data_IF_706233829775
#
_entry.id   IF_706233829775
#
_cell.length_a   1.000
_cell.length_b   1.000
_cell.length_c   1.000
_cell.angle_alpha   90.00
_cell.angle_beta   90.00
_cell.angle_gamma   90.00
#
_symmetry.space_group_name_H-M   'P 1'
#
loop_
_entity.id
_entity.type
_entity.pdbx_description
1 polymer ?
#
# COMPACT_ATOMS: atom_id res chain seq x y z
N UNK A 1 14.65 -20.51 -16.80
CA UNK A 1 13.30 -21.17 -17.24
C UNK A 1 12.44 -21.85 -15.83
N UNK A 2 11.68 -21.72 -15.38
CA UNK A 2 10.63 -22.15 -14.56
C UNK A 2 10.83 -23.97 -14.48
N UNK A 3 11.58 -24.75 -13.89
CA UNK A 3 11.27 -26.66 -14.00
C UNK A 3 10.30 -27.00 -14.36
N UNK A 4 9.06 -25.75 -14.29
CA UNK A 4 7.65 -26.32 -14.40
C UNK A 4 7.10 -26.02 -15.71
N UNK A 5 7.90 -25.28 -16.63
CA UNK A 5 7.90 -24.52 -17.86
C UNK A 5 7.27 -25.70 -18.85
N UNK A 6 7.67 -26.59 -19.13
CA UNK A 6 7.25 -27.87 -19.64
C UNK A 6 5.77 -28.51 -19.44
N UNK A 7 5.37 -27.99 -18.23
CA UNK A 7 4.01 -28.69 -17.58
C UNK A 7 3.39 -27.56 -18.37
N UNK A 8 3.03 -26.67 -17.78
CA UNK A 8 2.47 -25.21 -18.50
C UNK A 8 2.39 -25.50 -20.27
N UNK A 9 3.54 -25.39 -20.86
CA UNK A 9 3.24 -25.85 -22.10
C UNK A 9 2.09 -26.90 -22.47
N UNK A 10 2.35 -27.72 -22.12
CA UNK A 10 1.53 -29.15 -22.17
C UNK A 10 0.13 -28.72 -22.08
N UNK A 11 -0.30 -28.17 -20.88
CA UNK A 11 -1.70 -27.69 -20.35
C UNK A 11 -2.20 -26.99 -21.71
N UNK A 12 -1.45 -26.05 -21.62
CA UNK A 12 -1.90 -24.92 -22.51
C UNK A 12 -2.52 -25.15 -23.96
N UNK A 13 -1.80 -26.54 -24.38
CA UNK A 13 -2.08 -27.33 -25.76
C UNK A 13 -3.29 -27.97 -25.73
N UNK A 14 -3.20 -29.10 -24.56
CA UNK A 14 -4.58 -29.64 -24.45
C UNK A 14 -5.90 -28.98 -23.72
N UNK A 15 -5.88 -27.65 -23.35
CA UNK A 15 -7.20 -26.78 -22.79
C UNK A 15 -8.28 -26.64 -24.58
N UNK A 16 -9.49 -27.47 -24.08
CA UNK A 16 -10.22 -27.34 -25.10
C UNK A 16 -11.30 -25.92 -24.78
N UNK A 17 -11.05 -25.54 -23.96
CA UNK A 17 -11.92 -23.68 -23.24
C UNK A 17 -11.62 -23.09 -23.75
N UNK A 18 -12.38 -21.49 -23.87
CA UNK A 18 -11.57 -20.56 -23.84
C UNK A 18 -10.97 -20.04 -23.20
N UNK A 19 -10.02 -19.26 -23.11
CA UNK A 19 -9.04 -19.01 -22.25
C UNK A 19 -8.61 -17.76 -21.89
N UNK A 20 -8.57 -16.84 -20.74
CA UNK A 20 -7.86 -15.87 -20.58
C UNK A 20 -6.68 -15.25 -19.62
N UNK A 21 -6.04 -15.44 -20.29
CA UNK A 21 -4.30 -14.67 -20.00
C UNK A 21 -4.06 -13.42 -19.67
N UNK A 22 -4.22 -13.07 -17.92
CA UNK A 22 -4.16 -12.22 -17.72
C UNK A 22 -2.53 -11.81 -17.86
N UNK A 23 -1.77 -11.14 -18.40
CA UNK A 23 -0.25 -10.72 -18.14
C UNK A 23 0.08 -9.41 -17.36
N UNK A 24 0.68 -9.39 -16.17
CA UNK A 24 1.70 -8.76 -15.57
C UNK A 24 3.04 -8.67 -15.52
N UNK A 25 3.69 -9.36 -16.03
CA UNK A 25 5.04 -10.15 -15.96
C UNK A 25 5.65 -10.68 -16.92
N UNK A 26 4.96 -10.91 -18.01
CA UNK A 26 5.58 -11.42 -19.36
C UNK A 26 6.04 -10.26 -20.37
N UNK A 27 7.56 -10.80 -20.17
CA UNK A 27 8.55 -9.83 -21.11
C UNK A 27 8.35 -9.51 -22.28
N UNK A 28 7.94 -11.12 -22.86
CA UNK A 28 7.51 -11.01 -24.30
C UNK A 28 6.50 -11.70 -24.95
N UNK A 29 5.32 -10.85 -24.24
CA UNK A 29 3.86 -11.04 -25.10
C UNK A 29 3.62 -11.57 -26.96
N UNK A 30 4.26 -10.75 -27.30
CA UNK A 30 4.43 -11.03 -28.97
C UNK A 30 4.89 -12.08 -29.11
N UNK A 31 6.09 -12.95 -28.76
CA UNK A 31 6.45 -13.96 -28.98
C UNK A 31 5.46 -15.51 -28.61
N UNK A 32 5.18 -14.84 -27.25
CA UNK A 32 3.89 -15.78 -26.58
C UNK A 32 2.46 -15.83 -27.52
N UNK A 33 2.29 -14.87 -27.96
CA UNK A 33 0.79 -14.42 -29.01
C UNK A 33 1.27 -15.75 -29.91
N UNK A 34 2.50 -15.16 -30.82
CA UNK A 34 2.69 -15.84 -32.45
C UNK A 34 2.81 -17.16 -31.81
N UNK A 35 3.20 -17.77 -30.68
CA UNK A 35 3.33 -19.14 -30.49
C UNK A 35 2.04 -19.75 -30.13
N UNK A 36 0.95 -18.92 -29.33
CA UNK A 36 -0.08 -19.73 -29.25
C UNK A 36 -1.20 -19.60 -30.12
N UNK A 37 -0.45 -18.49 -31.55
CA UNK A 37 -1.70 -18.95 -32.31
C UNK A 37 -1.01 -19.66 -33.53
N UNK A 38 0.40 -20.09 -33.25
CA UNK A 38 0.49 -20.84 -34.30
C UNK A 38 -0.06 -22.14 -33.72
N UNK A 39 -0.19 -22.59 -33.01
CA UNK A 39 -0.47 -24.05 -32.11
C UNK A 39 -1.83 -24.03 -31.78
N UNK A 40 -2.80 -22.91 -32.05
CA UNK A 40 -4.16 -23.16 -32.25
C UNK A 40 -4.22 -23.22 -33.84
N UNK A 41 -3.78 -22.84 -34.87
CA UNK A 41 -4.21 -22.48 -36.11
C UNK A 41 -3.71 -24.13 -37.06
N UNK A 42 -2.53 -24.86 -35.89
CA UNK A 42 -2.15 -25.99 -36.08
C UNK A 42 -3.30 -27.30 -35.56
N UNK A 43 -4.18 -26.64 -34.93
CA UNK A 43 -5.31 -27.73 -34.99
C UNK A 43 -6.06 -28.18 -35.93
N UNK A 44 -6.64 -29.58 -35.98
CA UNK A 44 -7.52 -30.24 -37.28
C UNK A 44 -9.02 -29.85 -37.19
N UNK A 45 -9.33 -29.36 -36.00
CA UNK A 45 -10.81 -28.99 -35.43
C UNK A 45 -10.81 -28.15 -34.82
N UNK A 46 -12.16 -26.78 -34.89
CA UNK A 46 -11.98 -25.96 -34.07
C UNK A 46 -11.15 -24.78 -33.47
N UNK A 47 -10.51 -24.42 -34.74
CA UNK A 47 -9.71 -23.49 -34.68
C UNK A 47 -10.18 -22.28 -33.82
N UNK A 48 -9.31 -21.70 -33.28
CA UNK A 48 -10.01 -20.46 -32.66
C UNK A 48 -8.96 -19.37 -32.77
N UNK A 49 -9.59 -18.18 -32.97
CA UNK A 49 -8.81 -16.84 -32.51
C UNK A 49 -7.88 -17.09 -31.78
N UNK A 50 -6.42 -16.42 -31.57
CA UNK A 50 -5.95 -15.94 -30.15
C UNK A 50 -5.60 -14.34 -30.40
N UNK A 51 -6.48 -13.75 -29.59
CA UNK A 51 -6.49 -11.97 -29.73
C UNK A 51 -5.32 -11.61 -28.67
N UNK A 52 -4.85 -10.80 -29.04
CA UNK A 52 -3.68 -10.42 -27.98
C UNK A 52 -4.17 -8.63 -27.89
N UNK A 53 -4.34 -8.19 -26.71
CA UNK A 53 -5.38 -7.11 -26.15
C UNK A 53 -4.02 -6.51 -25.03
N UNK A 54 -3.32 -5.58 -25.59
CA UNK A 54 -2.38 -4.50 -25.44
C UNK A 54 -2.89 -3.40 -24.77
N UNK A 55 -3.00 -2.90 -23.35
CA UNK A 55 -3.20 -1.68 -22.64
C UNK A 55 -1.68 -0.95 -22.40
N UNK A 56 -1.50 0.05 -22.92
CA UNK A 56 -0.23 1.09 -22.26
C UNK A 56 -0.47 1.39 -21.58
N UNK A 57 -1.56 2.33 -21.07
CA UNK A 57 -2.15 2.76 -19.75
C UNK A 57 -2.05 2.05 -18.81
N UNK A 58 -1.50 2.69 -17.66
CA UNK A 58 -2.06 2.00 -16.42
C UNK A 58 -3.35 2.49 -15.74
N UNK A 59 -3.82 1.83 -15.47
CA UNK A 59 -5.10 2.43 -14.87
C UNK A 59 -5.10 3.08 -13.73
N UNK A 60 -3.86 2.47 -12.70
CA UNK A 60 -3.57 3.55 -11.43
C UNK A 60 -2.51 4.13 -11.53
N UNK A 61 -2.23 5.09 -11.59
CA UNK A 61 -0.83 6.45 -11.98
C UNK A 61 -0.24 6.41 -10.99
N UNK A 62 1.28 6.18 -11.04
CA UNK A 62 2.23 6.14 -9.95
C UNK A 62 2.70 7.37 -9.91
N UNK A 63 2.62 8.56 -8.22
CA UNK A 63 3.52 9.00 -8.06
C UNK A 63 4.49 8.60 -6.85
N UNK A 64 5.86 9.42 -6.92
CA UNK A 64 7.11 9.47 -6.45
C UNK A 64 6.82 10.13 -5.37
N UNK A 65 6.69 9.63 -4.11
CA UNK A 65 7.10 10.41 -3.09
C UNK A 65 8.73 9.84 -2.08
N UNK A 66 9.13 11.00 -1.44
CA UNK A 66 10.47 10.71 -0.62
C UNK A 66 9.91 10.94 0.75
N UNK A 67 10.34 10.04 1.48
CA UNK A 67 10.35 10.21 3.09
C UNK A 67 11.28 11.14 3.57
N UNK A 68 10.62 12.81 4.43
CA UNK A 68 11.11 13.49 4.84
C UNK A 68 12.18 12.94 6.14
N UNK A 69 13.36 13.01 6.71
CA UNK A 69 13.71 12.71 7.65
C UNK A 69 15.35 13.56 7.87
N UNK A 70 14.89 13.99 9.49
CA UNK A 70 16.34 14.82 10.10
C UNK A 70 17.59 14.53 9.39
N UNK A 71 18.30 15.18 9.03
CA UNK A 71 19.94 15.03 8.54
C UNK A 71 20.58 13.68 9.65
N UNK A 72 20.76 12.47 8.93
CA UNK A 72 20.88 11.50 9.64
C UNK A 72 22.73 11.33 10.23
N UNK A 73 23.17 11.02 11.11
CA UNK A 73 24.17 11.28 12.06
C UNK A 73 25.45 9.82 10.88
N UNK A 74 26.39 10.36 10.71
CA UNK A 74 27.40 9.52 9.56
C UNK A 74 27.68 8.55 10.64
N UNK A 75 27.79 7.46 10.02
CA UNK A 75 28.35 6.23 10.84
C UNK A 75 29.55 6.28 11.26
N UNK A 76 30.61 6.88 10.81
CA UNK A 76 31.92 7.68 11.35
C UNK A 76 32.26 8.40 12.77
N UNK A 77 30.65 8.87 13.41
CA UNK A 77 30.76 10.00 14.13
C UNK A 77 30.67 8.78 15.30
N UNK A 78 30.37 7.59 15.40
CA UNK A 78 30.02 6.76 16.37
C UNK A 78 31.14 6.36 16.74
N UNK A 79 32.20 6.34 16.59
CA UNK A 79 33.67 5.77 17.03
C UNK A 79 33.89 6.02 18.56
N UNK A 80 33.91 7.49 18.27
CA UNK A 80 34.15 8.57 19.94
C UNK A 80 33.62 9.24 20.66
N UNK A 81 32.06 8.00 20.53
CA UNK A 81 31.03 8.38 21.61
C UNK A 81 30.29 7.46 22.60
N UNK A 82 31.58 6.62 23.42
CA UNK A 82 31.34 5.80 24.27
C UNK A 82 30.73 5.63 25.79
N UNK A 83 29.89 6.77 25.54
CA UNK A 83 29.27 7.50 26.98
C UNK A 83 28.24 8.97 26.79
N UNK A 84 27.34 8.50 25.84
CA UNK A 84 26.45 8.93 26.57
C UNK A 84 24.63 8.52 25.29
N UNK A 85 24.44 7.55 25.60
CA UNK A 85 22.92 6.91 24.49
C UNK A 85 22.09 7.89 24.93
N UNK A 86 21.69 9.17 25.51
CA UNK A 86 20.63 9.89 25.60
C UNK A 86 20.25 11.38 25.17
N UNK A 87 21.01 11.76 24.50
CA UNK A 87 21.06 13.41 24.07
C UNK A 87 21.23 13.78 22.19
N UNK A 88 20.64 12.69 21.10
CA UNK A 88 20.91 12.78 20.01
C UNK A 88 19.29 13.23 20.50
N UNK A 89 19.06 15.39 20.23
CA UNK A 89 18.25 15.92 19.96
C UNK A 89 17.05 15.32 18.45
N UNK A 90 16.27 14.92 18.39
CA UNK A 90 15.58 14.35 17.36
C UNK A 90 14.87 15.46 16.80
N UNK A 91 15.48 15.87 16.15
CA UNK A 91 14.98 17.22 15.02
C UNK A 91 13.69 16.84 14.61
N UNK A 92 12.45 16.98 15.25
CA UNK A 92 11.30 16.87 14.88
C UNK A 92 11.01 17.38 13.37
N UNK A 93 10.97 17.22 12.76
CA UNK A 93 10.67 17.22 11.42
C UNK A 93 9.53 18.30 11.07
N UNK A 94 9.08 19.29 11.10
CA UNK A 94 7.88 19.86 11.13
C UNK A 94 6.80 19.40 9.69
N UNK A 95 5.54 19.43 9.91
CA UNK A 95 5.11 19.35 8.51
C UNK A 95 5.11 17.54 8.07
N UNK A 96 4.44 17.65 6.82
CA UNK A 96 4.33 16.35 6.68
C UNK A 96 5.74 15.87 6.33
N UNK A 97 5.41 14.67 6.66
CA UNK A 97 7.15 13.29 6.19
C UNK A 97 6.87 12.61 4.93
N UNK A 98 6.02 12.56 4.07
CA UNK A 98 5.67 12.05 2.97
C UNK A 98 5.37 13.20 1.84
N UNK A 99 6.91 13.74 1.07
CA UNK A 99 6.93 14.85 -0.30
C UNK A 99 6.77 14.07 -1.46
N UNK A 100 6.08 14.30 -2.10
CA UNK A 100 5.97 14.00 -3.61
C UNK A 100 6.75 14.62 -4.05
N UNK A 101 7.61 14.33 -4.74
CA UNK A 101 8.24 14.70 -6.20
C UNK A 101 7.88 14.08 -7.55
N UNK A 102 8.65 15.27 -8.62
CA UNK A 102 8.57 14.79 -9.89
C UNK A 102 9.93 14.06 -10.38
N UNK A 103 9.73 12.94 -10.45
CA UNK A 103 10.57 11.91 -11.15
C UNK A 103 11.64 12.50 -12.08
N UNK A 104 11.86 13.74 -12.72
CA UNK A 104 12.78 14.12 -13.24
C UNK A 104 14.06 14.94 -12.82
N UNK A 105 13.53 15.11 -11.46
CA UNK A 105 14.45 15.91 -10.62
C UNK A 105 15.58 15.15 -9.83
N UNK A 106 15.42 13.80 -10.45
CA UNK A 106 16.30 12.71 -10.21
C UNK A 106 17.49 12.55 -11.30
N UNK A 107 17.07 12.95 -12.30
CA UNK A 107 17.90 12.60 -13.74
C UNK A 107 18.92 13.75 -13.61
N UNK A 108 19.78 13.16 -14.24
CA UNK A 108 21.10 13.81 -14.66
C UNK A 108 21.41 13.99 -16.28
N UNK A 109 21.73 14.85 -16.84
CA UNK A 109 21.48 15.00 -18.72
C UNK A 109 22.63 13.85 -18.98
N UNK A 110 23.28 13.37 -18.41
CA UNK A 110 24.29 12.62 -19.12
C UNK A 110 23.77 11.06 -19.09
N UNK A 111 22.94 10.64 -17.82
CA UNK A 111 22.18 9.94 -18.23
C UNK A 111 21.16 9.57 -18.99
N UNK A 112 20.34 10.44 -19.15
CA UNK A 112 19.33 11.09 -20.21
C UNK A 112 19.57 10.61 -21.70
N UNK A 113 20.97 11.15 -21.94
CA UNK A 113 21.49 11.39 -23.11
C UNK A 113 22.11 10.02 -23.44
N UNK A 114 22.71 9.07 -22.51
CA UNK A 114 22.82 7.53 -22.79
C UNK A 114 21.79 6.29 -22.63
N UNK A 115 20.40 6.68 -21.82
CA UNK A 115 19.34 5.71 -22.03
C UNK A 115 18.26 6.28 -22.14
N UNK A 116 18.03 7.56 -22.57
CA UNK A 116 16.69 8.57 -22.67
C UNK A 116 15.84 8.15 -21.43
N UNK A 117 14.99 8.88 -21.63
CA UNK A 117 13.66 8.94 -20.20
C UNK A 117 13.02 7.60 -20.68
N UNK A 118 13.14 6.87 -19.48
CA UNK A 118 12.53 5.34 -19.66
C UNK A 118 10.68 5.47 -20.18
N UNK A 119 10.26 4.39 -20.89
CA UNK A 119 8.94 4.55 -21.18
C UNK A 119 7.67 4.03 -19.92
N UNK A 120 8.16 2.84 -19.02
CA UNK A 120 7.33 3.37 -18.13
C UNK A 120 7.45 4.43 -16.75
N UNK A 121 8.26 5.69 -17.11
CA UNK A 121 8.16 6.52 -16.23
C UNK A 121 6.86 7.34 -17.02
N UNK A 122 5.71 7.28 -16.67
CA UNK A 122 4.55 8.02 -17.46
C UNK A 122 4.15 8.46 -16.26
N UNK A 123 4.12 10.58 -16.41
CA UNK A 123 3.44 11.14 -15.52
C UNK A 123 2.88 11.19 -15.45
N UNK A 124 1.72 11.60 -13.89
CA UNK A 124 0.48 12.43 -13.40
C UNK A 124 0.01 13.61 -14.05
N UNK A 125 -1.36 13.36 -14.34
CA UNK A 125 -1.86 14.71 -14.98
C UNK A 125 -0.99 16.22 -14.61
N UNK A 126 -1.29 16.07 -13.20
CA UNK A 126 -0.30 17.05 -12.37
C UNK A 126 1.03 17.41 -12.76
N UNK A 127 1.93 16.33 -12.33
CA UNK A 127 3.28 16.14 -13.07
C UNK A 127 3.47 16.50 -14.39
N UNK A 128 2.73 16.36 -15.78
CA UNK A 128 2.33 16.95 -17.07
C UNK A 128 2.43 18.34 -17.05
N UNK A 129 1.47 18.69 -15.92
CA UNK A 129 1.12 20.39 -15.79
C UNK A 129 2.55 21.28 -15.49
N UNK A 130 2.83 20.60 -14.32
CA UNK A 130 4.17 20.46 -13.55
C UNK A 130 5.26 21.19 -14.49
N UNK A 131 5.94 20.24 -15.24
CA UNK A 131 6.53 19.76 -16.12
C UNK A 131 7.10 20.88 -17.12
N UNK A 132 5.34 21.10 -18.06
CA UNK A 132 4.70 22.26 -18.86
C UNK A 132 4.97 23.97 -18.40
N UNK A 133 4.85 23.82 -16.94
CA UNK A 133 4.65 25.30 -16.30
C UNK A 133 6.66 25.34 -15.68
N UNK A 134 7.42 24.44 -15.88
CA UNK A 134 8.33 24.38 -15.66
C UNK A 134 9.63 24.74 -16.90
N UNK A 135 8.97 24.23 -18.06
CA UNK A 135 9.71 24.51 -18.97
C UNK A 135 9.56 25.59 -19.64
N UNK A 136 7.72 26.17 -19.54
CA UNK A 136 7.60 27.50 -20.28
C UNK A 136 8.17 28.66 -19.31
N UNK A 137 8.77 28.12 -18.02
CA UNK A 137 9.19 29.39 -17.28
C UNK A 137 10.65 30.17 -17.86
N UNK A 138 11.33 28.82 -18.80
CA UNK A 138 12.51 29.00 -19.12
C UNK A 138 13.03 28.82 -21.04
N UNK A 139 11.64 28.79 -21.59
CA UNK A 139 11.26 28.90 -22.65
C UNK A 139 10.05 29.72 -23.37
N UNK A 140 10.33 30.70 -23.88
CA UNK A 140 9.05 31.76 -24.22
C UNK A 140 7.97 30.68 -25.59
N UNK A 141 8.90 29.91 -26.31
CA UNK A 141 8.99 28.77 -27.71
C UNK A 141 7.84 28.00 -27.49
N UNK A 142 8.53 26.98 -26.31
CA UNK A 142 7.63 26.32 -25.39
C UNK A 142 6.23 27.17 -24.60
N UNK A 143 6.33 27.48 -24.12
CA UNK A 143 5.44 28.34 -23.62
C UNK A 143 4.05 28.35 -24.04
N UNK A 144 4.37 28.96 -25.44
CA UNK A 144 3.40 29.24 -26.49
C UNK A 144 2.68 27.80 -27.21
N UNK A 145 3.57 26.98 -27.65
CA UNK A 145 3.34 26.10 -28.11
C UNK A 145 3.04 24.82 -27.56
N UNK A 146 2.89 24.90 -26.28
CA UNK A 146 2.30 23.63 -25.54
C UNK A 146 1.56 23.94 -24.52
N UNK A 147 1.25 25.33 -24.07
CA UNK A 147 -0.09 25.83 -23.31
C UNK A 147 -1.24 25.05 -23.49
N UNK A 148 -1.69 24.48 -22.22
CA UNK A 148 -2.65 22.94 -21.82
C UNK A 148 -3.92 23.77 -22.78
N UNK A 149 -4.42 24.73 -22.43
CA UNK A 149 -5.99 24.93 -23.27
C UNK A 149 -5.85 25.82 -24.68
N UNK A 150 -4.77 26.14 -25.12
CA UNK A 150 -3.97 26.19 -26.74
C UNK A 150 -4.04 25.03 -27.39
N UNK A 151 -3.42 24.09 -26.86
CA UNK A 151 -3.19 22.82 -26.87
C UNK A 151 -3.69 21.99 -27.44
N UNK A 152 -5.11 21.98 -26.51
CA UNK A 152 -6.07 21.21 -26.48
C UNK A 152 -7.61 21.90 -27.26
N UNK A 153 -7.16 23.23 -27.40
CA UNK A 153 -8.32 23.84 -28.20
C UNK A 153 -9.71 24.08 -27.37
N UNK A 154 -9.20 24.05 -26.16
CA UNK A 154 -10.52 24.44 -24.71
C UNK A 154 -11.02 25.97 -25.41
N UNK A 155 -12.06 26.30 -25.35
CA UNK A 155 -13.54 27.01 -25.29
C UNK A 155 -14.03 27.33 -24.21
N UNK A 156 -14.07 28.08 -23.59
CA UNK A 156 -15.02 28.73 -22.62
C UNK A 156 -16.64 28.29 -22.53
N UNK A 157 -16.82 28.38 -24.00
CA UNK A 157 -18.29 27.90 -23.76
C UNK A 157 -18.76 26.30 -23.86
N UNK A 158 -17.88 25.26 -23.85
CA UNK A 158 -18.13 24.49 -24.10
C UNK A 158 -16.86 23.14 -23.22
N UNK A 159 -17.63 22.36 -22.66
CA UNK A 159 -16.92 21.57 -21.51
C UNK A 159 -15.66 20.30 -22.26
N UNK A 160 -14.35 20.77 -21.92
CA UNK A 160 -13.25 19.37 -23.04
C UNK A 160 -13.42 18.63 -22.26
N UNK A 161 -13.75 17.33 -22.66
CA UNK A 161 -13.04 16.05 -22.17
C UNK A 161 -11.75 15.85 -22.88
N UNK A 162 -11.17 15.79 -21.60
CA UNK A 162 -9.42 15.56 -21.73
C UNK A 162 -9.71 13.30 -21.50
N UNK A 163 -9.17 13.13 -22.22
CA UNK A 163 -8.82 11.61 -22.37
C UNK A 163 -7.21 11.29 -21.68
N UNK A 164 -7.06 9.89 -21.54
CA UNK A 164 -5.76 9.48 -21.06
C UNK A 164 -4.61 9.77 -22.55
N UNK A 165 -4.75 9.28 -24.10
CA UNK A 165 -4.32 9.50 -24.89
C UNK A 165 -3.87 11.01 -25.03
N UNK A 166 -5.33 12.14 -25.03
CA UNK A 166 -5.23 13.23 -24.93
C UNK A 166 -3.85 13.72 -24.29
N UNK A 167 -3.66 13.59 -22.73
CA UNK A 167 -2.34 14.05 -21.86
C UNK A 167 -1.40 13.58 -22.02
N UNK A 168 -1.41 12.28 -22.54
CA UNK A 168 -0.37 11.59 -23.28
C UNK A 168 0.48 12.40 -24.31
N UNK A 169 -0.67 12.65 -25.43
CA UNK A 169 0.03 13.50 -26.28
C UNK A 169 0.99 14.76 -26.18
N UNK A 170 0.40 15.31 -24.75
CA UNK A 170 0.90 16.52 -24.58
C UNK A 170 2.40 15.93 -23.99
N UNK A 171 2.22 15.03 -22.97
CA UNK A 171 3.54 14.49 -21.90
C UNK A 171 4.58 13.99 -23.54
N UNK A 172 4.52 13.41 -24.31
CA UNK A 172 5.24 13.12 -25.04
C UNK A 172 5.87 14.38 -26.21
N UNK A 173 4.84 15.30 -26.26
CA UNK A 173 5.54 16.59 -26.95
C UNK A 173 6.62 17.76 -26.01
N UNK A 174 6.06 17.42 -24.54
CA UNK A 174 6.87 17.78 -23.66
C UNK A 174 8.24 17.37 -23.59
N UNK A 175 8.05 16.13 -23.32
CA UNK A 175 9.33 15.47 -23.20
C UNK A 175 10.05 14.74 -24.42
N UNK A 176 9.78 15.42 -25.87
CA UNK A 176 10.37 15.06 -26.79
C UNK A 176 11.39 16.82 -26.99
N UNK A 177 10.64 17.93 -26.54
CA UNK A 177 10.60 19.15 -26.34
C UNK A 177 12.31 19.30 -25.60
N UNK A 178 12.08 18.43 -24.57
CA UNK A 178 12.88 18.24 -23.41
C UNK A 178 14.62 17.85 -24.03
N UNK A 179 13.89 16.66 -24.44
CA UNK A 179 15.28 15.60 -25.35
C UNK A 179 15.91 16.44 -25.96
N UNK A 180 15.02 17.58 -27.22
CA UNK A 180 15.75 18.11 -28.11
C UNK A 180 16.63 19.66 -27.37
N UNK A 181 16.45 19.81 -26.20
CA UNK A 181 17.16 20.80 -25.77
C UNK A 181 18.52 20.07 -25.58
N UNK A 182 18.46 19.02 -24.82
CA UNK A 182 19.95 18.34 -24.66
C UNK A 182 20.48 18.33 -25.81
N UNK A 183 20.24 18.74 -26.92
CA UNK A 183 21.32 18.16 -28.09
C UNK A 183 21.76 20.27 -28.33
N UNK A 184 20.36 21.13 -28.89
CA UNK A 184 20.46 21.95 -28.73
C UNK A 184 20.50 23.33 -27.88
N UNK A 185 20.73 23.25 -26.28
CA UNK A 185 20.50 23.83 -25.62
C UNK A 185 20.40 23.23 -24.56
N UNK A 186 22.07 22.45 -23.73
CA UNK A 186 21.92 21.56 -22.08
C UNK A 186 21.66 22.44 -20.85
N UNK A 187 21.90 23.83 -21.08
CA UNK A 187 21.21 25.51 -20.21
C UNK A 187 19.83 25.16 -20.17
N UNK A 188 19.10 25.53 -20.89
CA UNK A 188 17.50 24.96 -20.81
C UNK A 188 16.65 23.86 -20.05
N UNK A 189 17.85 22.77 -19.94
CA UNK A 189 17.38 21.42 -19.70
C UNK A 189 17.80 21.56 -17.65
N UNK A 190 18.84 21.86 -18.01
CA UNK A 190 19.53 21.92 -16.86
C UNK A 190 18.87 23.02 -15.71
N UNK A 191 18.49 23.98 -15.94
CA UNK A 191 17.44 24.59 -15.38
C UNK A 191 16.27 24.27 -14.74
N UNK A 192 15.93 23.57 -15.97
CA UNK A 192 13.99 22.78 -15.96
C UNK A 192 14.60 21.77 -14.69
N UNK A 193 15.43 20.78 -14.81
CA UNK A 193 16.07 19.87 -13.44
C UNK A 193 16.54 20.23 -12.40
N UNK A 194 16.83 21.43 -12.28
CA UNK A 194 17.16 22.09 -11.02
C UNK A 194 16.06 22.43 -10.22
N UNK A 195 15.24 23.54 -11.18
CA UNK A 195 13.85 23.45 -10.71
C UNK A 195 12.96 22.29 -10.03
N UNK A 196 12.46 21.24 -10.60
CA UNK A 196 12.32 19.85 -10.52
C UNK A 196 12.83 19.39 -9.31
N UNK A 197 14.22 19.70 -9.04
CA UNK A 197 14.99 18.75 -7.97
C UNK A 197 15.00 19.45 -6.94
N UNK A 198 14.74 20.69 -6.57
CA UNK A 198 14.66 21.66 -5.60
C UNK A 198 13.89 21.15 -4.08
N UNK A 199 12.47 20.28 -4.24
CA UNK A 199 11.72 19.73 -3.78
C UNK A 199 12.63 18.80 -2.48
N UNK A 200 13.14 17.87 -3.12
CA UNK A 200 13.83 16.72 -2.74
C UNK A 200 15.31 16.86 -2.59
N UNK A 201 15.85 18.21 -2.27
CA UNK A 201 17.58 18.21 -3.13
C UNK A 201 18.29 18.39 -1.38
N UNK A 202 17.46 18.55 -0.36
CA UNK A 202 17.77 17.99 1.21
C UNK A 202 17.95 17.25 1.10
N UNK A 203 16.82 16.26 0.96
CA UNK A 203 16.75 14.77 1.18
C UNK A 203 17.11 14.23 0.73
N UNK A 204 17.95 14.54 -0.69
CA UNK A 204 18.95 13.99 -1.50
C UNK A 204 19.81 13.77 -0.84
N UNK A 205 20.56 15.46 -0.15
CA UNK A 205 22.26 15.79 0.39
C UNK A 205 21.76 14.54 1.31
N UNK A 206 20.87 14.60 2.35
CA UNK A 206 21.04 14.09 3.81
C UNK A 206 21.21 12.77 3.27
N UNK A 207 20.96 12.10 2.21
CA UNK A 207 20.97 10.61 1.79
C UNK A 207 22.52 10.54 1.34
N UNK A 208 23.42 11.31 0.50
CA UNK A 208 24.34 11.61 0.32
C UNK A 208 25.61 10.67 1.06
N UNK A 209 25.77 10.79 2.04
CA UNK A 209 26.38 10.24 2.95
C UNK A 209 26.31 8.96 3.46
N UNK A 210 27.12 7.63 3.96
CA UNK A 210 27.15 6.37 4.68
C UNK A 210 26.05 6.72 6.06
N UNK A 211 24.38 6.39 6.27
CA UNK A 211 24.19 6.38 7.81
C UNK A 211 23.59 5.15 7.88
N UNK A 212 23.22 4.57 9.01
CA UNK A 212 22.69 4.01 9.33
C UNK A 212 20.81 3.45 9.10
N UNK A 213 20.55 3.03 7.93
CA UNK A 213 19.63 2.62 7.33
C UNK A 213 18.02 1.84 8.05
N UNK A 214 18.70 0.98 8.83
CA UNK A 214 18.21 0.39 9.67
C UNK A 214 17.60 0.77 10.51
N UNK A 215 18.21 1.48 11.12
CA UNK A 215 17.60 2.45 12.74
C UNK A 215 17.07 3.65 12.18
N UNK A 216 17.32 4.54 11.35
CA UNK A 216 16.62 5.67 10.35
C UNK A 216 15.21 5.39 10.29
N UNK A 217 14.70 3.58 9.24
CA UNK A 217 13.77 3.18 9.39
C UNK A 217 12.97 2.71 10.76
N UNK A 218 13.77 1.93 11.51
CA UNK A 218 12.62 1.86 12.86
C UNK A 218 12.17 3.22 13.46
N UNK A 219 13.33 4.44 13.13
CA UNK A 219 12.74 5.48 14.10
C UNK A 219 11.80 5.96 13.63
N UNK A 220 11.55 5.95 12.22
CA UNK A 220 10.17 6.88 11.16
C UNK A 220 8.66 5.88 11.26
N UNK A 221 9.54 4.55 10.74
CA UNK A 221 8.15 3.89 10.36
C UNK A 221 6.85 4.05 10.88
N UNK A 222 6.76 4.54 12.38
CA UNK A 222 5.42 4.58 12.73
C UNK A 222 5.37 6.08 12.78
N UNK A 223 5.76 7.09 12.43
CA UNK A 223 5.50 8.02 11.96
C UNK A 223 4.95 8.17 10.23
N UNK A 224 5.20 7.50 9.68
CA UNK A 224 5.10 7.25 8.31
C UNK A 224 3.82 6.91 7.88
N UNK A 225 3.60 5.86 8.95
CA UNK A 225 2.20 4.71 8.97
C UNK A 225 0.77 5.37 9.56
N UNK A 226 1.38 6.27 10.13
CA UNK A 226 0.20 7.46 11.35
C UNK A 226 -0.26 7.99 9.57
N UNK A 227 0.87 9.16 9.17
CA UNK A 227 1.07 9.62 8.01
C UNK A 227 0.39 9.46 6.72
N UNK A 228 0.15 7.81 6.42
CA UNK A 228 -0.06 7.48 5.60
C UNK A 228 -1.67 6.51 5.80
N UNK A 229 -2.36 6.51 6.92
CA UNK A 229 -3.44 6.02 7.46
C UNK A 229 -4.32 7.49 7.13
N UNK A 230 -3.89 8.82 7.81
CA UNK A 230 -4.69 10.16 7.49
C UNK A 230 -4.83 10.36 6.25
N UNK A 231 -3.58 10.48 5.23
CA UNK A 231 -3.98 10.54 3.53
C UNK A 231 -4.80 9.48 3.14
N UNK A 232 -5.36 8.42 3.84
CA UNK A 232 -5.86 7.44 2.96
C UNK A 232 -5.10 6.51 2.24
N UNK A 233 -3.85 6.51 2.00
CA UNK A 233 -2.48 5.87 1.44
C UNK A 233 -2.61 4.64 1.63
N UNK A 234 -2.81 3.48 2.85
CA UNK A 234 -3.49 2.37 2.97
C UNK A 234 -4.35 1.87 2.04
N UNK A 235 -4.09 0.29 1.45
CA UNK A 235 -3.11 -0.56 2.13
C UNK A 235 -1.66 -0.09 1.26
N UNK A 236 -0.49 -0.88 1.65
CA UNK A 236 0.35 -1.00 1.56
C UNK A 236 1.12 -1.36 1.21
N UNK A 237 2.54 -1.78 0.95
CA UNK A 237 3.44 -2.97 0.50
C UNK A 237 5.28 -2.58 0.85
N UNK A 238 5.57 -2.83 1.80
CA UNK A 238 7.08 -2.50 1.92
C UNK A 238 8.08 -3.13 2.22
N UNK A 239 9.26 -2.52 1.27
CA UNK A 239 9.64 -3.86 0.43
C UNK A 239 11.77 -3.70 1.20
N UNK A 240 12.24 -5.00 1.83
CA UNK A 240 13.19 -4.72 2.46
C UNK A 240 13.73 -6.45 2.08
N UNK A 241 15.49 -6.28 1.27
CA UNK A 241 15.65 -7.63 1.34
C UNK A 241 15.99 -8.31 2.48
N UNK A 242 16.38 -7.62 3.56
CA UNK A 242 16.82 -8.35 4.70
C UNK A 242 15.34 -8.83 5.64
N UNK A 243 15.11 -9.80 5.73
CA UNK A 243 14.26 -10.57 6.88
C UNK A 243 14.46 -9.73 7.81
N UNK A 244 15.11 -10.01 8.44
CA UNK A 244 15.00 -9.19 9.97
C UNK A 244 14.64 -8.54 10.20
N UNK A 245 15.04 -7.00 9.08
CA UNK A 245 14.62 -5.85 9.12
C UNK A 245 13.27 -5.99 8.61
N UNK A 246 12.44 -6.39 7.98
CA UNK A 246 10.78 -6.64 7.80
C UNK A 246 10.57 -6.84 9.19
N UNK A 247 10.57 -8.15 9.59
CA UNK A 247 10.45 -8.23 11.27
C UNK A 247 10.58 -7.23 12.13
N UNK A 248 11.61 -6.68 12.02
CA UNK A 248 11.71 -5.75 13.45
C UNK A 248 10.92 -4.45 12.26
N UNK A 249 10.32 -3.96 11.57
CA UNK A 249 9.89 -2.67 11.41
C UNK A 249 8.52 -3.12 11.99
N UNK A 250 8.15 -4.48 11.67
CA UNK A 250 6.68 -5.10 11.92
C UNK A 250 6.70 -4.86 13.35
N UNK A 251 7.32 -5.27 13.95
CA UNK A 251 7.32 -5.20 15.24
C UNK A 251 7.06 -3.92 16.20
N UNK A 252 8.05 -3.08 16.08
CA UNK A 252 8.41 -1.86 16.26
C UNK A 252 6.93 -1.19 16.00
N UNK A 253 6.41 -1.48 14.84
CA UNK A 253 4.59 -0.82 14.31
C UNK A 253 3.54 -1.50 15.66
N UNK A 254 3.83 -2.60 15.20
CA UNK A 254 3.00 -3.81 16.73
C UNK A 254 2.85 -2.87 17.54
N UNK A 255 4.24 -3.19 18.52
CA UNK A 255 4.15 -2.68 19.88
C UNK A 255 3.97 -0.83 20.24
N UNK A 256 3.75 0.12 18.99
CA UNK A 256 3.77 1.39 19.17
C UNK A 256 1.66 1.18 19.24
N UNK A 257 1.12 0.42 18.40
CA UNK A 257 -0.20 0.69 18.17
C UNK A 257 -0.97 0.12 19.87
N UNK A 258 0.00 -1.45 20.19
CA UNK A 258 -0.30 -1.70 21.41
C UNK A 258 -0.28 -0.65 22.89
N UNK A 259 1.25 0.11 22.87
CA UNK A 259 1.44 1.06 24.15
C UNK A 259 0.33 1.71 23.78
N UNK A 260 0.10 2.84 22.80
CA UNK A 260 -1.13 3.34 22.44
C UNK A 260 -2.70 2.79 22.89
N UNK A 261 -2.82 1.98 22.62
CA UNK A 261 -4.16 0.87 23.16
C UNK A 261 -4.41 1.60 24.74
N UNK A 262 -3.14 0.35 25.24
CA UNK A 262 -2.51 0.28 27.04
C UNK A 262 -2.92 1.74 27.33
N UNK A 263 -2.21 2.95 26.48
CA UNK A 263 -2.28 4.24 27.09
C UNK A 263 -3.77 4.47 27.19
N UNK A 264 -4.69 4.36 26.12
CA UNK A 264 -6.21 4.93 25.86
C UNK A 264 -6.91 4.13 27.27
N UNK A 265 -6.53 2.52 27.36
CA UNK A 265 -7.47 1.71 28.37
C UNK A 265 -7.01 2.19 29.54
N UNK A 266 -5.74 2.82 29.90
CA UNK A 266 -5.42 3.66 31.32
C UNK A 266 -6.11 4.77 31.44
N UNK A 267 -6.49 5.75 30.46
CA UNK A 267 -6.62 7.16 30.40
C UNK A 267 -8.30 7.15 31.24
N UNK A 268 -8.30 8.28 31.71
CA UNK A 268 -10.04 8.36 32.73
C UNK A 268 -10.90 8.70 31.69
N UNK A 269 -10.99 8.65 30.59
CA UNK A 269 -11.85 9.19 29.57
C UNK A 269 -12.16 7.29 29.23
N UNK A 270 -11.36 6.34 28.95
CA UNK A 270 -11.72 5.13 29.23
C UNK A 270 -12.40 4.42 29.89
N UNK A 271 -11.84 4.66 31.55
CA UNK A 271 -12.33 4.15 32.79
C UNK A 271 -13.47 4.71 33.21
N UNK A 272 -14.16 6.03 32.57
CA UNK A 272 -14.95 6.25 32.49
C UNK A 272 -16.50 6.14 31.68
N UNK A 273 -16.50 5.96 30.82
CA UNK A 273 -17.66 5.99 29.40
C UNK A 273 -17.29 4.08 29.06
N UNK A 274 -16.28 3.34 29.40
CA UNK A 274 -16.27 2.43 28.85
C UNK A 274 -15.98 1.26 29.50
N UNK A 275 -14.77 1.35 30.79
CA UNK A 275 -14.61 0.44 31.93
C UNK A 275 -15.80 -0.25 32.53
N UNK A 276 -15.78 -1.19 33.08
CA UNK A 276 -17.02 -1.76 33.11
C UNK A 276 -16.92 -1.42 35.00
N UNK A 277 -17.78 -0.46 35.45
CA UNK A 277 -17.58 -0.40 36.59
C UNK A 277 -18.70 -1.03 37.91
N UNK A 278 -19.18 -2.18 37.00
CA UNK A 278 -20.20 -2.98 38.10
C UNK A 278 -20.40 -4.41 37.26
N UNK A 279 -19.56 -5.40 37.37
CA UNK A 279 -19.39 -6.54 37.03
C UNK A 279 -20.48 -7.40 38.33
N UNK A 280 -20.88 -6.82 39.50
CA UNK A 280 -21.10 -7.51 40.42
C UNK A 280 -22.86 -7.26 40.69
N UNK A 281 -23.31 -5.86 39.52
CA UNK A 281 -24.77 -4.86 39.44
C UNK A 281 -25.16 -5.72 38.32
N UNK A 282 -24.64 -5.56 37.01
CA UNK A 282 -24.85 -6.21 36.19
C UNK A 282 -25.14 -8.22 36.28
N UNK A 283 -24.13 -8.96 36.96
CA UNK A 283 -24.60 -10.02 37.01
C UNK A 283 -25.55 -10.46 37.83
N UNK A 284 -26.25 -9.62 38.72
CA UNK A 284 -27.35 -9.60 39.38
C UNK A 284 -28.87 -9.62 38.20
N UNK A 285 -28.36 -8.21 37.79
CA UNK A 285 -29.36 -8.36 36.53
C UNK A 285 -29.64 -9.61 35.83
N UNK A 286 -28.70 -10.03 35.12
CA UNK A 286 -28.51 -11.20 34.14
C UNK A 286 -29.02 -12.52 34.91
N UNK A 287 -28.94 -12.91 36.18
CA UNK A 287 -29.18 -13.57 37.12
C UNK A 287 -30.64 -13.25 37.09
N UNK A 288 -31.46 -12.38 37.46
CA UNK A 288 -32.76 -11.60 37.86
C UNK A 288 -33.48 -11.81 35.99
N UNK A 289 -33.28 -11.74 35.00
CA UNK A 289 -33.85 -11.97 33.81
C UNK A 289 -33.41 -13.39 33.76
N UNK A 290 -32.39 -13.88 33.87
CA UNK A 290 -32.61 -15.82 33.63
C UNK A 290 -34.25 -16.13 34.78
N UNK A 291 -34.05 -16.21 36.19
CA UNK A 291 -34.94 -16.05 37.56
C UNK A 291 -36.28 -15.71 36.59
N UNK A 292 -36.19 -14.72 35.90
CA UNK A 292 -37.71 -14.23 35.35
C UNK A 292 -38.06 -14.98 33.82
N UNK A 293 -37.01 -15.55 33.26
CA UNK A 293 -37.58 -16.15 31.84
C UNK A 293 -37.74 -17.92 32.37
N UNK A 294 -37.06 -17.84 33.60
CA UNK A 294 -37.31 -19.58 34.24
C UNK A 294 -38.93 -19.70 34.93
N UNK A 295 -39.18 -18.88 35.08
CA UNK A 295 -40.18 -18.26 35.97
C UNK A 295 -41.21 -18.34 34.97
N UNK A 296 -41.39 -17.58 33.89
CA UNK A 296 -42.26 -17.72 32.55
C UNK A 296 -42.30 -18.76 32.00
N UNK A 297 -41.66 -19.83 32.29
CA UNK A 297 -41.53 -21.38 31.83
C UNK A 297 -42.72 -22.16 32.54
N UNK A 298 -42.75 -21.58 33.53
CA UNK A 298 -43.71 -22.42 34.71
C UNK A 298 -45.05 -22.41 35.00
N UNK A 299 -45.60 -21.24 33.59
CA UNK A 299 -46.83 -21.13 34.04
C UNK A 299 -47.03 -20.92 32.39
N UNK A 300 -47.32 -21.97 31.90
CA UNK A 300 -48.19 -22.15 30.52
C UNK A 300 -49.56 -22.23 30.68
N UNK A 301 -50.80 -21.09 30.44
CA UNK A 301 -51.76 -21.41 29.99
C UNK A 301 -51.54 -20.62 29.01
N UNK A 302 -52.11 -21.86 27.64
CA UNK A 302 -52.60 -21.32 26.35
C UNK A 302 -53.53 -19.97 26.04
N UNK A 303 -53.22 -19.07 25.37
CA UNK A 303 -54.27 -18.27 24.51
C UNK A 303 -53.49 -16.56 24.42
N UNK A 304 -53.41 -16.70 22.96
CA UNK A 304 -52.86 -16.07 21.58
C UNK A 304 -52.61 -14.45 22.30
N UNK A 305 -51.30 -13.95 22.19
CA UNK A 305 -51.26 -12.35 21.98
C UNK A 305 -49.75 -12.14 20.76
N UNK A 306 -50.12 -10.80 20.07
CA UNK A 306 -49.25 -10.80 18.99
C UNK A 306 -47.75 -10.65 19.18
N UNK A 307 -46.92 -10.58 17.94
CA UNK A 307 -45.39 -10.51 18.05
C UNK A 307 -45.22 -9.08 18.30
N UNK A 308 -44.75 -9.10 19.81
CA UNK A 308 -44.18 -7.82 20.00
C UNK A 308 -42.52 -7.95 20.09
N UNK A 309 -42.07 -6.94 18.72
CA UNK A 309 -40.85 -6.88 19.01
C UNK A 309 -40.23 -6.47 20.03
N UNK A 310 -39.87 -7.16 20.62
CA UNK A 310 -38.37 -6.98 21.47
C UNK A 310 -37.66 -6.92 21.26
N UNK A 311 -37.03 -5.31 21.09
CA UNK A 311 -35.35 -4.99 20.64
C UNK A 311 -34.37 -5.81 21.55
N UNK A 312 -34.32 -7.43 21.77
CA UNK A 312 -33.51 -7.57 22.58
C UNK A 312 -31.87 -8.27 22.39
N UNK A 313 -31.54 -6.71 22.34
CA UNK A 313 -30.27 -6.29 21.89
C UNK A 313 -29.81 -6.76 22.99
N UNK A 314 -29.06 -8.16 23.88
CA UNK A 314 -28.26 -8.25 25.26
C UNK A 314 -27.63 -7.09 25.35
N UNK A 315 -27.83 -6.69 26.57
CA UNK A 315 -26.81 -5.49 27.11
C UNK A 315 -25.48 -5.47 26.74
N UNK A 316 -24.83 -7.00 27.24
CA UNK A 316 -23.38 -6.93 27.14
C UNK A 316 -22.90 -7.11 25.48
N UNK A 317 -23.81 -7.66 24.69
CA UNK A 317 -23.51 -7.69 23.24
C UNK A 317 -23.11 -6.08 22.78
N UNK A 318 -23.91 -5.17 23.10
CA UNK A 318 -24.08 -3.67 22.67
C UNK A 318 -22.94 -3.32 23.32
N UNK A 319 -22.67 -3.41 24.13
CA UNK A 319 -21.26 -2.79 25.21
C UNK A 319 -19.87 -3.60 24.57
N UNK A 320 -19.84 -4.89 24.30
CA UNK A 320 -18.53 -5.61 23.27
C UNK A 320 -18.83 -4.96 22.42
N UNK A 321 -20.01 -4.51 21.33
CA UNK A 321 -19.49 -4.14 20.10
C UNK A 321 -19.03 -2.56 20.27
N UNK A 322 -19.43 -1.58 21.15
CA UNK A 322 -18.65 -0.28 21.62
C UNK A 322 -17.63 -0.38 21.73
N UNK A 323 -17.13 -1.36 22.76
CA UNK A 323 -15.64 -1.67 23.19
C UNK A 323 -14.56 -1.81 21.99
N UNK A 324 -15.07 -3.08 21.14
CA UNK A 324 -14.69 -3.52 19.71
C UNK A 324 -14.43 -1.92 18.45
N UNK A 325 -15.60 -1.31 18.86
CA UNK A 325 -15.35 -0.32 18.10
C UNK A 325 -14.56 0.40 18.47
N UNK A 326 -14.72 0.97 19.51
CA UNK A 326 -13.81 2.05 19.80
C UNK A 326 -12.25 1.52 19.94
N UNK A 327 -11.55 0.53 20.10
CA UNK A 327 -10.54 -0.23 19.86
C UNK A 327 -9.68 -0.02 18.32
N UNK A 328 -10.57 -0.52 18.01
CA UNK A 328 -10.65 -0.34 16.57
C UNK A 328 -10.11 0.77 15.69
N UNK A 329 -9.73 1.99 16.28
CA UNK A 329 -8.53 2.65 15.82
C UNK A 329 -6.74 2.73 15.96
N UNK A 330 -6.61 1.37 17.13
CA UNK A 330 -5.46 1.04 16.91
C UNK A 330 -5.06 0.03 16.51
N UNK A 331 -6.01 -0.36 15.61
CA UNK A 331 -5.07 -1.51 14.10
C UNK A 331 -5.72 -0.62 13.00
N UNK A 332 -4.98 -1.20 12.29
CA UNK A 332 -4.73 -0.45 11.02
C UNK A 332 -6.04 -1.58 10.14
N UNK A 333 -6.66 -1.08 8.82
CA UNK A 333 -7.19 -1.70 8.14
C UNK A 333 -7.27 -1.69 6.74
N UNK A 334 -7.00 -2.87 5.92
CA UNK A 334 -7.21 -2.22 4.36
C UNK A 334 -8.31 -1.82 3.78
N UNK A 335 -8.36 -1.89 2.61
CA UNK A 335 -9.39 -1.69 2.06
C UNK A 335 -10.57 -2.40 1.89
N UNK A 336 -11.75 -1.84 1.98
CA UNK A 336 -13.08 -3.18 2.17
C UNK A 336 -12.98 -3.76 3.87
N UNK A 337 -12.47 -3.39 4.48
CA UNK A 337 -13.01 -3.59 6.00
C UNK A 337 -12.60 -5.49 6.65
N UNK A 338 -12.31 -5.87 5.76
CA UNK A 338 -11.87 -7.16 6.18
C UNK A 338 -13.10 -7.75 6.34
N UNK A 339 -13.32 -9.79 5.85
CA UNK A 339 -14.16 -10.36 5.70
C UNK A 339 -13.74 -11.16 7.10
N UNK A 340 -14.37 -11.33 8.44
CA UNK A 340 -13.72 -11.86 9.36
C UNK A 340 -13.62 -13.44 9.08
N UNK A 341 -14.87 -14.37 8.05
CA UNK A 341 -14.86 -15.44 8.21
C UNK A 341 -13.40 -16.04 7.76
N UNK A 342 -12.92 -15.32 6.61
CA UNK A 342 -11.94 -15.38 5.82
C UNK A 342 -10.54 -15.07 6.92
N UNK A 343 -10.69 -14.43 8.15
CA UNK A 343 -9.74 -14.34 9.03
C UNK A 343 -9.70 -15.21 9.64
N UNK A 344 -10.92 -15.76 10.19
CA UNK A 344 -11.08 -17.04 11.43
C UNK A 344 -10.33 -17.64 10.68
N UNK A 345 -10.56 -18.14 9.09
CA UNK A 345 -10.40 -19.57 8.35
C UNK A 345 -9.05 -19.82 8.09
N UNK A 346 -8.14 -18.38 8.05
CA UNK A 346 -6.89 -18.13 8.07
C UNK A 346 -6.01 -18.35 9.61
N UNK A 347 -6.62 -18.07 10.35
CA UNK A 347 -6.10 -18.24 11.91
C UNK A 347 -6.05 -19.55 12.43
N UNK A 348 -7.28 -20.82 11.93
CA UNK A 348 -7.35 -21.76 12.69
C UNK A 348 -6.24 -22.84 11.66
N UNK A 349 -6.25 -22.54 10.19
CA UNK A 349 -4.88 -22.74 9.38
C UNK A 349 -4.02 -22.47 9.93
N UNK A 350 -3.46 -21.66 10.20
CA UNK A 350 -2.31 -21.13 10.63
C UNK A 350 -1.89 -22.13 12.00
N UNK A 351 -2.97 -22.39 12.64
CA UNK A 351 -2.84 -22.72 14.12
C UNK A 351 -2.78 -25.02 14.25
N UNK A 352 -3.28 -24.53 13.03
CA UNK A 352 -3.07 -26.49 12.68
C UNK A 352 -1.51 -26.99 12.17
N UNK A 353 -1.36 -25.74 11.20
CA UNK A 353 -0.31 -26.55 10.18
C UNK A 353 0.77 -26.08 10.78
N UNK A 354 1.07 -24.86 11.81
CA UNK A 354 2.13 -24.33 12.59
C UNK A 354 2.53 -24.12 13.82
N UNK A 355 1.93 -25.05 14.05
CA UNK A 355 2.01 -25.04 15.67
C UNK A 355 3.28 -25.37 16.67
N UNK A 356 3.22 -24.43 17.27
CA UNK A 356 4.62 -23.63 18.16
C UNK A 356 5.62 -23.07 17.46
N UNK A 357 5.90 -22.47 16.30
CA UNK A 357 6.51 -22.17 15.90
C UNK A 357 6.31 -20.10 15.73
N UNK A 358 7.76 -20.02 16.48
CA UNK A 358 7.75 -18.35 16.63
C UNK A 358 7.20 -17.63 16.09
N UNK A 359 7.65 -17.63 14.52
CA UNK A 359 6.66 -16.83 13.34
C UNK A 359 5.54 -16.97 13.79
N UNK A 360 4.70 -17.83 13.85
CA UNK A 360 3.46 -18.25 13.41
C UNK A 360 2.91 -17.37 14.68
N UNK A 361 3.69 -17.53 16.01
CA UNK A 361 2.77 -16.17 17.36
C UNK A 361 2.98 -15.27 17.14
N UNK A 362 4.34 -14.56 16.47
CA UNK A 362 4.14 -13.22 16.30
C UNK A 362 3.49 -13.05 14.82
N UNK A 363 3.29 -13.34 13.69
CA UNK A 363 2.49 -13.04 12.35
C UNK A 363 0.77 -13.39 13.60
N UNK A 364 0.46 -14.42 14.17
CA UNK A 364 -0.79 -14.12 14.92
C UNK A 364 -0.62 -12.78 15.92
N UNK A 365 -0.23 -12.06 16.29
CA UNK A 365 0.00 -11.17 17.07
C UNK A 365 0.01 -9.55 16.22
N UNK A 366 0.53 -9.72 15.06
CA UNK A 366 0.41 -8.76 14.06
C UNK A 366 -0.76 -8.75 13.25
N UNK A 367 -1.41 -9.92 12.96
CA UNK A 367 -2.79 -9.89 12.54
C UNK A 367 -3.46 -8.84 13.16
N UNK A 368 -4.29 -9.27 14.31
CA UNK A 368 -4.56 -8.47 15.11
C UNK A 368 -4.49 -6.47 15.05
N UNK A 369 -3.12 -6.29 14.78
CA UNK A 369 -3.07 -4.95 14.28
C UNK A 369 -3.13 -4.65 13.13
N UNK A 370 -3.84 -5.77 12.58
CA UNK A 370 -3.85 -5.85 10.51
C UNK A 370 -2.10 -5.07 9.97
N UNK A 371 -1.32 -5.78 10.59
CA UNK A 371 0.26 -5.80 10.47
C UNK A 371 0.58 -7.36 9.52
N UNK A 372 1.47 -7.57 8.46
CA UNK A 372 2.08 -8.77 8.41
C UNK A 372 3.21 -8.03 8.09
N UNK A 373 3.93 -9.79 7.90
CA UNK A 373 5.52 -9.50 7.00
C UNK A 373 5.58 -11.76 6.40
N UNK A 374 6.39 -11.11 5.22
CA UNK A 374 6.90 -11.85 4.02
C UNK A 374 7.89 -12.35 3.56
N UNK A 375 8.60 -13.41 3.62
CA UNK A 375 9.40 -13.88 3.15
C UNK A 375 9.90 -15.09 3.22
N UNK A 376 10.59 -15.38 2.20
CA UNK A 376 11.14 -16.69 2.02
C UNK A 376 11.10 -17.60 3.59
N UNK A 377 11.61 -17.80 4.23
CA UNK A 377 11.81 -18.47 5.48
C UNK A 377 10.49 -18.69 6.51
N UNK A 378 9.05 -18.27 5.63
CA UNK A 378 7.89 -18.37 5.94
C UNK A 378 7.59 -19.86 5.67
N UNK A 379 6.72 -20.66 5.89
CA UNK A 379 6.27 -21.53 5.77
C UNK A 379 4.77 -21.25 4.20
N UNK A 380 4.40 -22.57 3.99
CA UNK A 380 3.32 -21.91 2.80
C UNK A 380 1.88 -21.75 3.60
N UNK A 381 1.56 -21.96 4.75
CA UNK A 381 0.24 -21.73 5.25
C UNK A 381 0.63 -20.14 5.89
N UNK A 382 1.91 -19.71 6.41
CA UNK A 382 1.85 -18.42 7.07
C UNK A 382 1.81 -17.53 6.13
N UNK A 383 2.78 -17.83 4.74
CA UNK A 383 2.80 -16.89 3.23
C UNK A 383 1.30 -16.83 2.79
N UNK A 384 0.57 -18.33 2.97
CA UNK A 384 -0.67 -18.04 2.02
C UNK A 384 -1.79 -16.88 3.05
N UNK A 385 -1.40 -17.45 4.24
CA UNK A 385 -2.47 -16.04 5.34
C UNK A 385 -1.86 -14.76 5.25
N UNK A 386 -1.02 -14.39 5.19
CA UNK A 386 -0.36 -12.98 4.92
C UNK A 386 -0.83 -12.46 3.77
N UNK A 387 -0.86 -13.48 2.48
CA UNK A 387 -1.48 -12.84 0.83
C UNK A 387 -2.93 -13.03 1.15
N UNK A 388 -3.64 -13.78 1.53
CA UNK A 388 -5.13 -13.77 1.55
C UNK A 388 -5.68 -12.81 2.59
N UNK A 389 -5.00 -12.73 3.79
CA UNK A 389 -5.46 -11.69 5.00
C UNK A 389 -5.60 -9.90 4.12
N UNK A 390 -4.37 -9.85 3.68
CA UNK A 390 -4.05 -8.70 2.88
C UNK A 390 -4.66 -8.08 1.73
N UNK A 391 -5.76 -9.31 0.60
CA UNK A 391 -6.36 -8.80 -0.28
C UNK A 391 -7.56 -8.94 0.44
N UNK A 392 -8.02 -9.64 1.49
CA UNK A 392 -9.34 -9.67 1.81
C UNK A 392 -9.83 -7.83 3.03
N UNK A 393 -8.34 -7.39 2.53
CA UNK A 393 -8.56 -5.90 3.94
C UNK A 393 -7.91 -5.71 5.22
N UNK A 394 -7.54 -7.53 5.38
CA UNK A 394 -7.89 -7.53 6.86
C UNK A 394 -6.48 -6.70 7.33
N UNK A 395 -5.53 -6.88 6.46
CA UNK A 395 -3.63 -6.35 6.90
C UNK A 395 -3.90 -4.88 5.79
N UNK A 396 -3.61 -3.99 6.19
CA UNK A 396 -3.26 -2.58 5.89
C UNK A 396 -1.98 -2.50 5.70
N UNK A 397 -0.68 -3.45 6.13
CA UNK A 397 0.52 -3.21 5.37
C UNK A 397 1.12 -4.39 5.94
N UNK A 398 2.00 -4.70 4.78
CA UNK A 398 3.00 -6.09 5.05
C UNK A 398 4.35 -5.39 4.50
N UNK A 399 5.24 -6.14 5.39
CA UNK A 399 6.77 -5.59 5.14
C UNK A 399 6.97 -6.75 4.38
N UNK A 400 7.96 -7.15 3.87
CA UNK A 400 8.05 -8.24 2.27
C UNK A 400 9.44 -8.28 2.40
N UNK A 401 9.92 -9.34 1.66
CA UNK A 401 11.53 -9.34 0.57
C UNK A 401 10.60 -9.33 -0.86
N UNK A 402 11.88 -9.42 -1.78
CA UNK A 402 11.42 -9.34 -2.90
C UNK A 402 10.55 -10.18 -3.56
N UNK A 403 10.39 -11.71 -2.97
CA UNK A 403 9.70 -12.65 -2.64
C UNK A 403 7.92 -12.32 -3.55
N UNK A 404 7.60 -11.16 -2.59
CA UNK A 404 6.17 -10.98 -3.03
C UNK A 404 6.23 -10.09 -4.45
N UNK A 405 7.13 -9.57 -4.80
CA UNK A 405 7.22 -8.67 -6.06
C UNK A 405 7.17 -9.26 -7.16
N UNK A 406 7.49 -10.74 -7.06
CA UNK A 406 7.66 -11.67 -8.04
C UNK A 406 6.13 -12.51 -8.94
#
# INVERSE_FOLDING_TARGET
ASPEAHIWEHLLLLIQCPFLALSATIGNAAKLHAWLDNAEQSKTDKKRKVDLIVHHERYSELELSIMRVAKPQPIEANLNDLGDSSSASSETIEGDIIEPFMPYGVFMPEKIRMFGIPDDQQLTARQVLQLYTTMAAVDEKTKDEFEPCRYYGYKMAEPLWLSRAALRKLENGLKQRLLLWLAEDEEKMRKVLNILAKPIDEQLQHRAVPFNKEKLALDNIVRLVDEMKEKNMLPAMCFNDDRNVCESLALRLCEELEARETEFMNSAEFKTKYAIKDEDKYSKIAKRKRDMADKKKGEKNEEEDEPQEVDDADPFAVQRARLKQVLAKFRLRGRGGGDQDIYDKMIERMKKGSKGRESTRTLLRLFERGIGYHHGALNNAEKGAVEVLYRAGHLAIIFTTSTLAL
#
